data_IF_777230738373
#
_entry.id   IF_777230738373
#
_cell.length_a   1.000
_cell.length_b   1.000
_cell.length_c   1.000
_cell.angle_alpha   90.00
_cell.angle_beta   90.00
_cell.angle_gamma   90.00
#
_symmetry.space_group_name_H-M   'P 1'
#
loop_
_entity.id
_entity.type
_entity.pdbx_description
1 polymer ?
#
# COMPACT_ATOMS: atom_id res chain seq x y z
N UNK A 1 -9.14 -9.25 15.24
CA UNK A 1 -7.71 -9.78 14.61
C UNK A 1 -7.51 -10.51 13.90
N UNK A 2 -6.36 -10.27 13.21
CA UNK A 2 -6.13 -11.00 11.85
C UNK A 2 -4.31 -11.70 11.96
N UNK A 3 -4.26 -12.68 12.23
CA UNK A 3 -3.40 -13.60 11.97
C UNK A 3 -2.46 -14.07 11.05
N UNK A 4 -1.41 -13.78 10.25
CA UNK A 4 -0.37 -14.56 9.25
C UNK A 4 0.51 -15.69 10.14
N UNK A 5 0.21 -16.48 9.78
CA UNK A 5 0.88 -17.87 10.01
C UNK A 5 1.97 -18.20 9.06
N UNK A 6 2.88 -16.83 9.21
CA UNK A 6 3.95 -17.34 8.26
C UNK A 6 5.45 -16.36 8.99
N UNK A 7 6.73 -17.10 8.89
CA UNK A 7 7.49 -16.24 8.95
C UNK A 7 7.64 -14.96 8.10
N UNK A 8 8.30 -13.54 8.79
CA UNK A 8 8.50 -12.31 7.98
C UNK A 8 9.56 -12.74 7.12
N UNK A 9 9.80 -12.40 5.87
CA UNK A 9 10.79 -12.64 4.86
C UNK A 9 12.43 -12.12 5.42
N UNK A 10 12.24 -10.94 5.57
CA UNK A 10 13.02 -9.74 6.06
C UNK A 10 13.39 -9.48 7.75
N UNK A 11 12.80 -10.28 8.87
CA UNK A 11 12.07 -9.76 9.78
C UNK A 11 11.55 -9.32 10.57
N UNK A 12 11.56 -8.27 11.49
CA UNK A 12 11.33 -7.28 12.39
C UNK A 12 12.03 -6.83 13.19
N UNK A 13 11.56 -5.34 13.29
CA UNK A 13 12.55 -3.94 14.18
C UNK A 13 11.41 -4.10 15.10
N UNK A 14 12.27 -3.49 16.32
CA UNK A 14 11.46 -3.07 17.35
C UNK A 14 11.38 -1.20 17.11
N UNK A 15 10.36 -1.06 16.98
CA UNK A 15 9.58 0.29 17.10
C UNK A 15 8.99 1.09 18.29
N UNK A 16 8.56 2.38 18.79
CA UNK A 16 8.12 3.07 19.12
C UNK A 16 6.88 3.42 18.37
N UNK A 17 5.62 3.86 18.53
CA UNK A 17 4.83 3.93 18.69
C UNK A 17 4.31 5.61 18.10
N UNK A 18 3.90 6.37 17.31
CA UNK A 18 3.68 7.64 17.69
C UNK A 18 3.23 7.84 19.06
N UNK A 19 3.22 9.28 19.29
CA UNK A 19 2.84 9.55 20.39
C UNK A 19 0.86 10.09 20.90
N UNK A 20 0.65 9.45 21.33
CA UNK A 20 -0.96 10.21 21.67
C UNK A 20 -1.15 10.64 23.23
N UNK A 21 -0.79 11.97 22.95
CA UNK A 21 -0.83 12.90 24.49
C UNK A 21 0.31 12.11 25.17
N UNK A 22 -0.02 11.68 26.63
CA UNK A 22 1.15 11.13 27.39
C UNK A 22 1.59 9.58 26.81
N UNK A 23 0.68 8.99 26.12
CA UNK A 23 0.94 7.62 25.80
C UNK A 23 2.20 7.07 24.80
N UNK A 24 2.87 6.59 25.11
CA UNK A 24 3.26 5.82 23.58
C UNK A 24 4.14 4.53 24.02
N UNK A 25 3.75 3.26 22.80
CA UNK A 25 3.96 2.28 23.36
C UNK A 25 5.44 2.07 22.66
N UNK A 26 6.52 1.19 23.68
CA UNK A 26 7.61 0.99 23.36
C UNK A 26 8.25 -0.02 23.07
N UNK A 27 8.70 -0.70 21.87
CA UNK A 27 9.81 -1.37 21.99
C UNK A 27 8.98 -2.88 21.10
N UNK A 28 8.33 -2.48 20.23
CA UNK A 28 7.15 -3.13 19.81
C UNK A 28 7.64 -3.33 18.63
N UNK A 29 7.62 -4.83 18.13
CA UNK A 29 7.97 -5.34 17.07
C UNK A 29 7.36 -5.36 15.78
N UNK A 30 7.71 -4.64 14.93
CA UNK A 30 6.81 -4.42 13.71
C UNK A 30 7.63 -4.74 12.86
N UNK A 31 6.88 -5.73 11.49
CA UNK A 31 7.42 -6.25 10.35
C UNK A 31 8.30 -5.06 9.95
N UNK A 32 9.57 -5.84 8.95
CA UNK A 32 9.98 -4.79 8.14
C UNK A 32 9.60 -3.99 6.95
N UNK A 33 9.64 -2.63 6.66
CA UNK A 33 8.85 -2.32 5.99
C UNK A 33 8.38 -2.42 4.73
N UNK A 34 9.57 -3.02 3.81
CA UNK A 34 9.68 -3.56 2.59
C UNK A 34 8.57 -4.75 2.29
N UNK A 35 8.23 -5.85 3.11
CA UNK A 35 7.78 -6.77 3.72
C UNK A 35 6.15 -6.07 3.75
N UNK A 36 6.19 -5.08 4.47
CA UNK A 36 4.95 -4.24 4.33
C UNK A 36 4.48 -3.76 3.11
N UNK A 37 5.43 -3.29 2.77
CA UNK A 37 5.38 -2.60 1.37
C UNK A 37 4.79 -3.88 0.45
N UNK A 38 5.58 -4.73 0.43
CA UNK A 38 5.37 -5.49 -0.31
C UNK A 38 3.74 -6.10 -0.56
N UNK A 39 3.09 -6.74 0.72
CA UNK A 39 2.02 -6.68 1.12
C UNK A 39 1.28 -5.72 0.81
N UNK A 40 1.16 -4.72 0.67
CA UNK A 40 0.64 -3.72 0.14
C UNK A 40 0.04 -3.52 -1.23
N UNK A 41 0.84 -4.10 -1.91
CA UNK A 41 1.10 -3.72 -3.34
C UNK A 41 0.21 -4.82 -3.72
N UNK A 42 0.46 -6.23 -3.41
CA UNK A 42 -0.31 -7.47 -3.22
C UNK A 42 -1.96 -7.36 -3.07
N UNK A 43 -2.21 -6.37 -1.90
CA UNK A 43 -3.29 -6.26 -1.55
C UNK A 43 -4.12 -5.27 -2.32
N UNK A 44 -3.53 -4.16 -3.35
CA UNK A 44 -3.79 -3.37 -3.80
C UNK A 44 -3.96 -4.02 -5.23
N UNK A 45 -3.98 -5.05 -6.21
CA UNK A 45 -3.46 -5.61 -7.42
C UNK A 45 -4.57 -6.97 -7.14
N UNK A 46 -4.93 -7.40 -6.04
CA UNK A 46 -6.08 -8.28 -5.08
C UNK A 46 -7.45 -7.71 -5.39
N UNK A 47 -7.31 -6.80 -4.23
CA UNK A 47 -9.04 -6.16 -3.88
C UNK A 47 -8.98 -4.98 -4.25
N UNK A 48 -8.11 -4.43 -4.88
CA UNK A 48 -8.45 -3.30 -5.93
C UNK A 48 -9.25 -2.06 -4.79
N UNK A 49 -9.11 -2.37 -3.60
CA UNK A 49 -9.77 -1.79 -2.15
C UNK A 49 -9.21 0.24 -2.41
N UNK A 50 -9.80 1.53 -1.86
CA UNK A 50 -9.74 3.00 -1.45
C UNK A 50 -7.91 3.07 -0.58
N UNK A 51 -8.52 2.30 0.28
CA UNK A 51 -7.36 2.38 1.29
C UNK A 51 -6.21 1.53 0.89
N UNK A 52 -6.20 0.12 0.16
CA UNK A 52 -4.60 -0.31 -0.51
C UNK A 52 -4.52 0.69 -1.35
N UNK A 53 -5.40 1.66 -2.16
CA UNK A 53 -4.43 2.44 -2.62
C UNK A 53 -3.88 3.81 -2.08
N UNK A 54 -4.07 4.64 -1.09
CA UNK A 54 -3.97 5.36 -0.34
C UNK A 54 -2.82 4.38 0.00
N UNK A 55 -2.18 3.70 0.85
CA UNK A 55 -1.02 3.18 0.74
C UNK A 55 -0.44 2.77 0.41
N UNK A 56 -0.47 2.19 -0.83
CA UNK A 56 0.51 2.33 -2.19
C UNK A 56 1.27 3.67 -2.59
N UNK A 57 0.26 4.47 -2.12
CA UNK A 57 0.63 5.91 -2.73
C UNK A 57 1.48 6.26 -1.12
N UNK A 58 1.24 5.91 -0.08
CA UNK A 58 1.72 6.26 0.70
C UNK A 58 3.43 6.20 0.76
N UNK A 59 3.02 4.77 0.42
CA UNK A 59 5.17 4.12 0.59
C UNK A 59 5.60 4.50 -0.92
N UNK A 60 4.98 4.79 -2.12
CA UNK A 60 5.88 5.36 -3.00
C UNK A 60 6.26 7.14 -2.50
N UNK A 61 5.99 7.88 -1.79
CA UNK A 61 6.86 8.70 -1.25
C UNK A 61 7.55 8.23 -0.50
N UNK A 62 8.06 7.62 0.46
CA UNK A 62 9.17 7.33 1.44
C UNK A 62 10.35 6.55 0.91
N UNK A 63 11.18 7.59 1.02
CA UNK A 63 13.18 7.50 0.41
C UNK A 63 13.56 6.27 1.24
N UNK A 64 12.86 5.53 1.93
CA UNK A 64 13.97 4.41 2.89
C UNK A 64 13.34 3.10 2.06
N UNK A 65 12.92 2.98 0.69
CA UNK A 65 12.20 1.62 0.35
C UNK A 65 13.21 1.39 -1.09
N UNK A 66 13.74 0.09 -0.52
CA UNK A 66 14.81 -0.69 -1.35
C UNK A 66 13.77 -1.26 -2.33
N UNK A 67 13.08 -0.87 -3.41
CA UNK A 67 12.19 -1.66 -4.35
C UNK A 67 12.65 -2.93 -5.11
N UNK A 68 13.98 -3.11 -4.55
CA UNK A 68 14.17 -4.40 -4.87
C UNK A 68 13.99 -5.50 -4.31
N UNK A 69 14.08 -4.89 -2.60
CA UNK A 69 13.28 -6.01 -1.42
C UNK A 69 11.37 -5.85 -1.92
N UNK A 70 11.23 -5.15 -1.97
CA UNK A 70 10.04 -4.78 -2.32
C UNK A 70 9.42 -5.72 -3.42
N UNK A 71 9.84 -6.03 -4.50
CA UNK A 71 9.34 -7.01 -5.84
C UNK A 71 9.40 -8.53 -5.49
N UNK A 72 11.17 -8.68 -4.69
CA UNK A 72 10.90 -10.09 -3.77
C UNK A 72 9.93 -10.39 -3.32
N UNK A 73 9.23 -9.38 -2.08
CA UNK A 73 9.01 -10.04 -1.23
C UNK A 73 7.22 -10.08 -1.72
N UNK A 74 7.33 -8.75 -2.47
CA UNK A 74 5.61 -8.69 -3.49
C UNK A 74 5.28 -10.24 -4.13
N UNK A 75 6.86 -10.58 -5.32
CA UNK A 75 6.41 -11.73 -6.12
C UNK A 75 6.09 -13.26 -4.86
N UNK A 76 6.61 -13.29 -3.79
CA UNK A 76 6.51 -14.33 -2.85
C UNK A 76 5.07 -14.36 -1.91
N UNK A 77 5.13 -13.56 -1.85
CA UNK A 77 3.52 -12.64 -1.09
C UNK A 77 2.15 -13.15 -2.26
N UNK A 78 2.68 -13.24 -3.41
CA UNK A 78 1.57 -12.75 -4.13
C UNK A 78 1.48 -14.52 -5.37
N UNK A 79 2.40 -15.05 -4.81
CA UNK A 79 2.98 -16.82 -4.66
C UNK A 79 2.03 -17.55 -4.41
N UNK A 80 1.96 -17.10 -3.36
CA UNK A 80 0.97 -17.66 -1.99
C UNK A 80 -0.26 -17.32 -1.98
N UNK A 81 -1.14 -16.18 -2.72
CA UNK A 81 -2.04 -15.49 -3.31
C UNK A 81 -2.83 -16.45 -3.76
N UNK A 82 -4.18 -17.01 -3.74
CA UNK A 82 -4.73 -17.55 -4.26
C UNK A 82 -5.56 -17.11 -5.85
N UNK A 83 -5.63 -16.03 -5.36
CA UNK A 83 -6.65 -15.29 -6.50
C UNK A 83 -5.82 -14.36 -7.58
N UNK A 84 -4.18 -14.62 -7.43
CA UNK A 84 -3.13 -13.80 -8.23
C UNK A 84 -2.32 -14.41 -8.71
N UNK A 85 -2.38 -14.15 -10.43
CA UNK A 85 -1.79 -14.73 -11.33
C UNK A 85 -0.92 -13.20 -12.09
N UNK A 86 0.52 -13.20 -11.29
CA UNK A 86 1.04 -12.59 -11.77
C UNK A 86 1.13 -11.96 -13.41
N UNK A 87 1.14 -12.93 -14.52
CA UNK A 87 1.27 -12.76 -15.93
C UNK A 87 0.00 -11.81 -16.20
N UNK A 88 -0.64 -11.80 -15.63
CA UNK A 88 -2.29 -11.23 -16.29
C UNK A 88 -2.73 -9.76 -14.87
N UNK A 89 -1.77 -9.54 -14.06
CA UNK A 89 -2.40 -8.26 -13.12
C UNK A 89 -1.85 -7.04 -13.94
N UNK A 90 -2.57 -6.27 -13.61
CA UNK A 90 -2.24 -4.91 -14.93
C UNK A 90 -3.42 -3.64 -13.87
N UNK A 91 -2.59 -2.93 -13.63
CA UNK A 91 -3.48 -1.18 -12.79
C UNK A 91 -3.95 -0.52 -14.15
N UNK A 92 -4.01 -1.28 -15.17
CA UNK A 92 -4.57 -0.43 -16.61
C UNK A 92 -5.90 0.05 -16.23
N UNK A 93 -6.63 -0.95 -16.01
CA UNK A 93 -8.21 -1.12 -16.07
C UNK A 93 -8.38 -0.86 -14.51
N UNK A 94 -7.75 -0.53 -13.54
CA UNK A 94 -8.00 -0.27 -12.61
C UNK A 94 -9.11 0.85 -11.91
N UNK A 95 -10.23 0.54 -11.43
CA UNK A 95 -11.32 1.33 -11.34
C UNK A 95 -11.33 1.35 -9.67
N UNK A 96 -11.79 2.47 -9.16
CA UNK A 96 -11.98 2.82 -7.86
C UNK A 96 -13.40 3.05 -7.54
N UNK A 97 -13.75 2.63 -6.80
CA UNK A 97 -15.25 2.45 -5.81
C UNK A 97 -15.32 3.72 -5.39
N UNK A 98 -16.11 4.67 -6.00
CA UNK A 98 -16.44 6.09 -5.26
C UNK A 98 -17.23 5.95 -3.65
N UNK A 99 -17.88 5.00 -3.18
CA UNK A 99 -18.43 4.44 -1.97
C UNK A 99 -18.03 3.88 -1.40
N UNK A 100 -16.60 2.99 -2.12
CA UNK A 100 -15.42 2.84 -0.63
C UNK A 100 -14.57 3.63 -0.53
N UNK A 101 -14.28 4.78 -1.44
CA UNK A 101 -13.68 5.91 -1.22
C UNK A 101 -14.25 6.40 0.05
N UNK A 102 -15.56 7.10 -0.36
CA UNK A 102 -16.46 7.64 0.23
C UNK A 102 -16.36 6.82 2.05
N UNK A 103 -17.12 5.72 2.23
CA UNK A 103 -17.61 5.14 3.62
C UNK A 103 -16.23 4.54 4.02
N UNK A 104 -15.18 4.51 3.16
CA UNK A 104 -13.64 3.63 3.94
C UNK A 104 -12.68 4.41 3.68
N UNK A 105 -12.22 5.29 3.01
CA UNK A 105 -10.84 6.11 3.07
C UNK A 105 -11.55 7.34 3.98
N UNK A 106 -12.64 8.60 3.11
CA UNK A 106 -12.50 10.02 3.79
C UNK A 106 -12.87 9.45 5.09
N UNK A 107 -13.53 8.18 5.56
CA UNK A 107 -13.67 8.84 7.50
C UNK A 107 -12.41 8.06 8.27
N UNK A 108 -11.23 8.09 7.57
CA UNK A 108 -10.10 8.04 8.30
C UNK A 108 -8.82 8.61 7.78
N UNK A 109 -9.10 9.29 7.40
CA UNK A 109 -8.06 10.64 6.78
C UNK A 109 -8.61 12.09 7.05
N UNK A 110 -7.37 12.48 7.61
CA UNK A 110 -7.46 13.68 8.01
C UNK A 110 -8.39 14.71 7.14
N UNK A 111 -9.18 15.61 7.50
CA UNK A 111 -10.49 16.64 7.15
C UNK A 111 -9.72 17.23 6.03
N UNK A 112 -10.09 17.40 5.05
CA UNK A 112 -9.47 18.04 3.81
C UNK A 112 -8.00 18.17 3.44
N UNK A 113 -7.48 16.96 3.29
CA UNK A 113 -6.75 16.26 2.67
C UNK A 113 -6.36 16.21 1.57
N UNK A 114 -7.22 16.27 0.85
CA UNK A 114 -7.72 15.77 -0.77
C UNK A 114 -7.94 17.81 -1.25
N UNK A 115 -7.90 18.19 -0.24
CA UNK A 115 -8.54 19.59 -1.02
C UNK A 115 -7.33 20.56 -1.99
N UNK A 116 -6.62 20.14 -1.79
CA UNK A 116 -4.73 20.98 -2.84
C UNK A 116 -5.15 19.85 -4.07
N UNK A 117 -6.00 18.70 -4.24
CA UNK A 117 -6.18 18.07 -5.49
C UNK A 117 -7.32 18.61 -6.29
N UNK A 118 -7.80 19.58 -5.53
CA UNK A 118 -9.10 19.12 -6.35
C UNK A 118 -10.25 18.25 -5.69
N UNK A 119 -9.98 17.59 -4.57
CA UNK A 119 -11.31 16.72 -4.08
C UNK A 119 -10.81 15.03 -3.90
N UNK A 120 -11.08 14.39 -3.16
CA UNK A 120 -11.20 12.76 -3.17
C UNK A 120 -10.86 11.76 -4.73
N UNK A 121 -12.18 12.27 -5.63
CA UNK A 121 -11.77 12.15 -6.88
C UNK A 121 -10.91 12.15 -7.45
N UNK A 122 -10.40 13.81 -8.00
CA UNK A 122 -9.23 14.28 -8.70
C UNK A 122 -8.17 13.75 -7.96
N UNK A 123 -8.04 13.18 -6.99
CA UNK A 123 -6.49 12.80 -6.29
C UNK A 123 -6.08 11.31 -6.86
N UNK A 124 -7.78 10.35 -6.88
CA UNK A 124 -7.34 9.20 -7.23
C UNK A 124 -7.24 9.18 -9.04
N UNK A 125 -8.00 9.88 -9.82
CA UNK A 125 -7.69 9.89 -11.14
C UNK A 125 -6.12 10.15 -11.65
N UNK A 126 -5.97 11.59 -10.67
CA UNK A 126 -4.58 11.84 -10.55
C UNK A 126 -3.40 10.49 -10.23
N UNK A 127 -3.39 10.05 -9.22
CA UNK A 127 -2.88 8.69 -9.05
C UNK A 127 -2.57 7.68 -10.09
N UNK A 128 -4.14 7.37 -10.18
CA UNK A 128 -4.00 6.04 -11.58
C UNK A 128 -3.05 6.82 -12.87
N UNK A 129 -3.53 7.63 -13.25
CA UNK A 129 -2.67 8.33 -14.20
C UNK A 129 -0.89 8.29 -13.97
N UNK A 130 -0.57 8.90 -13.05
CA UNK A 130 0.89 8.76 -12.64
C UNK A 130 1.25 7.04 -12.41
N UNK A 131 0.44 6.09 -11.38
CA UNK A 131 0.48 4.77 -11.59
C UNK A 131 0.70 4.26 -12.77
N UNK A 132 0.41 4.09 -13.65
CA UNK A 132 0.69 4.39 -15.25
C UNK A 132 1.84 4.78 -16.39
N UNK A 133 2.48 5.82 -15.35
CA UNK A 133 3.31 6.61 -15.98
C UNK A 133 4.74 5.69 -15.20
N UNK A 134 4.37 5.41 -14.48
CA UNK A 134 6.27 4.71 -13.36
C UNK A 134 6.29 3.58 -14.50
N UNK A 135 5.32 3.02 -15.04
CA UNK A 135 5.92 1.68 -15.55
C UNK A 135 7.09 2.22 -16.88
N UNK A 136 6.86 3.37 -17.95
CA UNK A 136 7.93 4.38 -18.41
C UNK A 136 9.12 3.80 -17.83
N UNK A 137 9.47 4.08 -16.20
CA UNK A 137 10.99 4.28 -16.08
C UNK A 137 11.02 3.24 -14.92
N UNK A 138 10.63 2.34 -15.25
CA UNK A 138 11.03 0.30 -14.31
C UNK A 138 10.82 -0.47 -15.17
N UNK A 139 11.98 -1.44 -15.31
CA UNK A 139 12.00 -2.63 -15.77
C UNK A 139 11.01 -3.23 -15.49
N UNK A 140 10.16 -4.07 -16.45
CA UNK A 140 9.17 -5.10 -16.52
C UNK A 140 9.08 -5.56 -15.34
N UNK A 141 7.81 -5.80 -14.76
CA UNK A 141 7.16 -7.17 -14.17
C UNK A 141 6.69 -8.45 -14.94
#
# INVERSE_FOLDING_TARGET
MNYLFRTPFFGWKRMNSAKLGDYEAKNVGVVDLHEIAAGKIVALVVRRASRDLYDAWRLLQNENIDWTQVKVGALAIGAASMDLDWRTVSLKDYKYDLNDLNNKLLSVVKNGMFDAEGGPKKWCDRILEHAVFIRKHSPSF
#
